data_IF_591905593034
#
_entry.id   IF_591905593034
#
_cell.length_a   1.000
_cell.length_b   1.000
_cell.length_c   1.000
_cell.angle_alpha   90.00
_cell.angle_beta   90.00
_cell.angle_gamma   90.00
#
_symmetry.space_group_name_H-M   'P 1'
#
loop_
_entity.id
_entity.type
_entity.pdbx_description
1 polymer ?
#
# COMPACT_ATOMS: atom_id res chain seq x y z
N UNK A 1 -11.80 -3.95 2.99
CA UNK A 1 -11.82 -3.15 2.11
C UNK A 1 -11.96 -1.90 2.09
N UNK A 2 -11.08 -1.12 1.95
CA UNK A 2 -11.24 0.48 1.87
C UNK A 2 -11.87 0.88 1.15
N UNK A 3 -12.09 1.98 1.02
CA UNK A 3 -12.93 3.45 0.62
C UNK A 3 -11.80 4.40 0.25
N UNK A 4 -11.07 4.75 -1.18
CA UNK A 4 -9.92 5.66 -0.86
C UNK A 4 -10.16 7.15 -1.61
N UNK A 5 -10.32 8.37 -0.98
CA UNK A 5 -10.70 8.89 -1.51
C UNK A 5 -8.97 9.79 -2.16
N UNK A 6 -8.31 10.97 -3.04
CA UNK A 6 -7.29 11.10 -3.27
C UNK A 6 -6.62 11.98 -2.35
N UNK A 7 -5.58 11.84 -2.23
CA UNK A 7 -4.24 12.15 -1.39
C UNK A 7 -4.95 11.29 0.27
N UNK A 8 -5.01 10.13 -0.03
CA UNK A 8 -4.73 9.04 1.00
C UNK A 8 -4.20 8.04 1.18
N UNK A 9 -3.19 7.40 1.79
CA UNK A 9 -2.48 6.33 2.53
C UNK A 9 -2.67 5.09 2.31
N UNK A 10 -2.58 3.78 2.43
CA UNK A 10 -2.54 2.53 3.14
C UNK A 10 -1.18 2.27 3.89
N UNK A 11 -1.21 2.01 4.79
CA UNK A 11 0.38 1.32 5.34
C UNK A 11 -0.43 -0.24 5.22
N UNK A 12 0.77 -1.08 5.35
CA UNK A 12 0.67 -2.45 5.00
C UNK A 12 1.85 -2.85 6.20
N UNK A 13 1.78 -2.34 7.39
CA UNK A 13 2.66 -2.64 8.47
C UNK A 13 3.26 -1.54 8.81
N UNK A 14 4.63 -1.70 8.92
CA UNK A 14 5.69 -0.95 8.12
C UNK A 14 6.40 -1.50 7.22
N UNK A 15 6.08 -2.57 6.56
CA UNK A 15 6.78 -2.84 5.22
C UNK A 15 6.12 -2.42 3.92
N UNK A 16 5.13 -1.87 4.13
CA UNK A 16 4.74 -1.43 2.38
C UNK A 16 3.66 -0.25 2.75
N UNK A 17 3.74 0.46 1.93
CA UNK A 17 2.67 1.84 1.62
C UNK A 17 2.37 2.02 0.08
N UNK A 18 0.67 2.80 0.13
CA UNK A 18 0.44 2.59 -1.12
C UNK A 18 -0.27 4.06 -0.95
N UNK A 19 -0.02 4.92 -1.49
CA UNK A 19 -0.28 6.36 -1.51
C UNK A 19 -1.24 6.66 -2.65
N UNK A 20 -2.72 6.96 -2.66
CA UNK A 20 -3.81 6.90 -3.80
C UNK A 20 -3.40 8.10 -4.39
N UNK A 21 -3.15 8.33 -5.23
CA UNK A 21 -2.99 9.75 -6.12
C UNK A 21 -4.06 10.25 -6.68
N UNK A 22 -4.80 9.51 -7.18
CA UNK A 22 -6.50 9.80 -7.97
C UNK A 22 -6.35 8.98 -9.17
N UNK A 23 -7.10 9.29 -9.91
CA UNK A 23 -8.23 10.76 -10.01
C UNK A 23 -9.72 9.88 -9.12
N UNK A 24 -10.37 10.26 -8.54
CA UNK A 24 -11.95 10.05 -8.09
C UNK A 24 -11.49 9.08 -6.74
N UNK A 25 -12.56 8.81 -6.33
CA UNK A 25 -12.73 7.78 -4.99
C UNK A 25 -12.57 6.37 -5.70
N UNK A 26 -11.36 5.68 -4.80
CA UNK A 26 -11.76 4.52 -5.14
C UNK A 26 -11.67 3.13 -4.56
N UNK A 27 -12.37 2.55 -4.54
CA UNK A 27 -12.37 0.88 -3.96
C UNK A 27 -11.08 -0.20 -3.79
N UNK A 28 -10.29 -0.18 -2.64
CA UNK A 28 -9.16 -1.15 -2.73
C UNK A 28 -9.52 -1.85 -1.76
N UNK A 29 -9.14 -3.29 -2.11
CA UNK A 29 -9.16 -4.86 -1.01
C UNK A 29 -8.00 -4.99 -0.93
N UNK A 30 -7.80 -5.49 0.01
CA UNK A 30 -6.09 -5.49 0.71
C UNK A 30 -6.30 -6.98 0.93
N UNK A 31 -5.42 -8.33 0.41
CA UNK A 31 -5.31 -9.47 0.70
C UNK A 31 -4.15 -9.85 1.11
N UNK A 32 -3.91 -9.75 2.74
CA UNK A 32 -2.46 -10.05 3.06
C UNK A 32 -2.93 -11.02 4.37
N UNK A 33 -1.99 -11.43 5.09
CA UNK A 33 -2.13 -12.01 6.37
C UNK A 33 -2.39 -11.24 7.53
N UNK A 34 -3.85 -12.02 8.11
CA UNK A 34 -4.41 -11.30 9.24
C UNK A 34 -3.64 -10.52 10.27
N UNK A 35 -2.38 -11.04 10.72
CA UNK A 35 -1.58 -10.40 11.27
C UNK A 35 -1.04 -9.10 10.90
N UNK A 36 -1.10 -8.79 9.69
CA UNK A 36 -0.34 -7.25 9.41
C UNK A 36 -1.54 -5.95 9.38
N UNK A 37 -0.93 -5.43 10.62
CA UNK A 37 -1.81 -4.39 10.53
C UNK A 37 -2.07 -3.26 9.23
N UNK A 38 -3.74 -3.22 9.04
CA UNK A 38 -3.75 -1.80 7.88
C UNK A 38 -4.16 -0.48 8.24
N UNK A 39 -3.06 0.45 8.06
CA UNK A 39 -3.46 1.88 8.66
C UNK A 39 -3.79 2.66 7.92
N UNK A 40 -4.67 3.29 7.54
CA UNK A 40 -5.14 4.18 6.90
C UNK A 40 -5.00 5.98 7.50
N UNK A 41 -4.20 6.95 6.97
CA UNK A 41 -4.05 7.99 7.15
C UNK A 41 -4.33 8.92 5.94
N UNK A 42 -3.94 10.38 5.90
CA UNK A 42 -3.61 11.79 4.88
C UNK A 42 -2.59 11.29 4.25
N UNK A 43 -1.67 11.49 3.23
CA UNK A 43 -1.17 11.39 2.06
C UNK A 43 0.10 12.41 3.12
N UNK A 44 -0.65 13.59 3.65
CA UNK A 44 0.74 14.81 4.39
C UNK A 44 0.26 14.33 5.56
N UNK A 45 0.49 13.30 6.21
CA UNK A 45 0.66 13.01 7.36
C UNK A 45 1.33 11.58 7.16
N UNK A 46 1.71 10.83 6.32
CA UNK A 46 2.38 9.80 5.85
C UNK A 46 3.89 9.65 6.47
N UNK A 47 4.54 10.41 5.71
CA UNK A 47 6.13 10.29 5.60
C UNK A 47 6.10 10.87 7.48
N UNK A 48 5.38 11.45 8.31
CA UNK A 48 5.88 11.74 9.62
C UNK A 48 5.08 10.78 10.42
N UNK A 49 4.38 9.93 10.20
CA UNK A 49 3.43 9.03 10.48
C UNK A 49 4.35 7.97 10.75
N UNK A 50 4.83 7.38 9.70
CA UNK A 50 5.60 6.30 9.32
C UNK A 50 6.91 6.41 10.20
N UNK A 51 7.85 8.20 10.06
CA UNK A 51 9.02 8.01 10.97
C UNK A 51 8.96 8.01 12.70
N UNK A 52 7.78 8.54 13.06
CA UNK A 52 6.96 8.33 14.53
C UNK A 52 6.36 6.72 15.23
N UNK A 53 5.97 6.34 14.32
CA UNK A 53 5.50 5.06 14.37
C UNK A 53 5.62 3.61 13.91
N UNK A 54 6.63 3.66 13.39
CA UNK A 54 7.40 2.35 13.15
C UNK A 54 7.97 1.56 14.37
N UNK A 55 7.27 0.67 14.17
CA UNK A 55 7.72 -0.88 15.75
C UNK A 55 7.00 -0.49 15.97
N UNK A 56 5.56 0.04 16.31
CA UNK A 56 4.71 0.54 17.45
C UNK A 56 3.05 0.22 16.99
N UNK A 57 2.61 1.51 16.07
CA UNK A 57 1.32 0.94 14.89
C UNK A 57 1.69 0.68 13.91
N UNK A 58 2.74 0.78 13.30
CA UNK A 58 3.09 -0.14 12.41
C UNK A 58 3.70 -0.92 12.38
N UNK A 59 2.91 -1.68 12.22
CA UNK A 59 4.10 -3.80 12.57
C UNK A 59 3.19 -4.90 12.06
N UNK A 60 3.85 -5.52 11.40
CA UNK A 60 5.57 -5.92 11.27
C UNK A 60 6.14 -5.10 10.91
N UNK A 61 7.64 -4.60 11.42
CA UNK A 61 8.14 -5.33 12.56
C UNK A 61 7.50 -4.75 13.83
N UNK A 62 7.59 -5.33 14.93
CA UNK A 62 7.56 -4.83 15.64
C UNK A 62 8.89 -4.69 16.52
N UNK A 63 9.12 -3.07 17.26
CA UNK A 63 10.49 -2.49 17.77
C UNK A 63 11.15 -1.91 16.75
N UNK A 64 11.86 -0.94 16.79
CA UNK A 64 13.28 -0.09 15.62
C UNK A 64 13.54 -1.29 15.00
N UNK A 65 13.25 -1.83 14.03
CA UNK A 65 14.30 -2.59 13.31
C UNK A 65 15.00 -1.55 12.27
N UNK A 66 16.08 -1.83 12.14
CA UNK A 66 16.59 -1.05 10.90
C UNK A 66 16.52 -1.96 9.76
N UNK A 67 15.33 -1.14 9.15
CA UNK A 67 14.89 -1.80 7.90
C UNK A 67 15.72 -0.95 6.73
N UNK A 68 16.04 -1.29 5.37
CA UNK A 68 16.72 -0.96 4.58
C UNK A 68 15.37 0.88 4.14
N UNK A 69 15.89 1.69 2.88
CA UNK A 69 15.05 2.39 2.70
C UNK A 69 14.33 2.28 2.31
N UNK A 70 12.90 3.65 2.06
CA UNK A 70 11.87 2.53 1.19
C UNK A 70 12.13 3.09 0.06
N UNK A 71 12.08 2.27 -1.43
CA UNK A 71 11.94 2.17 -2.59
C UNK A 71 10.88 2.55 -3.48
N UNK A 72 10.62 3.97 -4.09
CA UNK A 72 9.10 4.29 -4.75
C UNK A 72 8.60 3.35 -5.51
N UNK A 73 7.92 2.86 -6.22
CA UNK A 73 7.24 2.53 -7.43
C UNK A 73 6.06 3.64 -7.85
N UNK A 74 5.74 3.87 -9.38
CA UNK A 74 4.58 4.44 -9.24
C UNK A 74 4.27 3.40 -10.43
N UNK A 75 2.68 3.37 -10.34
CA UNK A 75 1.99 2.87 -10.77
C UNK A 75 0.80 3.48 -11.80
N UNK A 76 -0.22 3.22 -12.82
CA UNK A 76 -1.49 3.06 -13.27
C UNK A 76 -2.19 2.14 -13.86
N UNK A 77 -2.95 2.09 -13.20
CA UNK A 77 -4.29 0.99 -13.20
C UNK A 77 -4.87 1.51 -15.12
N UNK A 78 -4.38 0.04 -15.66
CA UNK A 78 -4.83 0.13 -17.28
C UNK A 78 -6.10 -0.58 -17.22
N UNK A 79 -6.45 -1.52 -16.18
CA UNK A 79 -7.51 -2.44 -16.35
C UNK A 79 -8.82 -1.99 -15.17
N UNK A 80 -10.18 -3.00 -15.46
CA UNK A 80 -10.99 -2.38 -14.47
C UNK A 80 -10.76 -2.80 -13.05
N UNK A 81 -9.45 -3.87 -12.78
CA UNK A 81 -9.50 -4.62 -11.60
C UNK A 81 -7.74 -4.72 -11.84
N UNK A 82 -6.96 -4.01 -11.00
CA UNK A 82 -5.75 -4.46 -11.17
C UNK A 82 -5.03 -5.35 -9.85
N UNK A 83 -3.78 -6.01 -9.42
CA UNK A 83 -3.48 -5.90 -8.15
C UNK A 83 -2.27 -5.51 -8.22
N UNK A 84 -2.25 -4.77 -7.15
CA UNK A 84 -0.47 -3.62 -6.62
C UNK A 84 0.37 -5.25 -5.33
N UNK A 85 1.02 -6.03 -6.18
CA UNK A 85 1.63 -6.99 -5.06
C UNK A 85 2.74 -6.32 -4.63
N UNK A 86 2.90 -6.42 -3.47
CA UNK A 86 3.78 -6.32 -2.84
C UNK A 86 4.61 -7.84 -2.14
N UNK A 87 5.97 -8.43 -2.96
CA UNK A 87 6.22 -9.73 -2.77
C UNK A 87 6.83 -10.16 -0.94
N UNK A 88 5.58 -11.25 -0.69
CA UNK A 88 5.83 -11.75 0.22
C UNK A 88 4.91 -11.37 1.59
N UNK A 89 4.04 -9.88 1.19
CA UNK A 89 2.90 -9.70 1.83
C UNK A 89 1.68 -9.20 1.83
N UNK A 90 1.63 -9.86 0.59
CA UNK A 90 -0.03 -9.96 -0.50
C UNK A 90 -0.10 -8.84 -1.36
N UNK A 91 -1.18 -8.46 -1.61
CA UNK A 91 -1.50 -7.80 -2.70
C UNK A 91 -2.96 -6.41 -2.48
N UNK A 92 -2.90 -5.59 -3.00
CA UNK A 92 -3.74 -4.58 -2.79
C UNK A 92 -4.47 -4.80 -4.26
N UNK A 93 -5.73 -5.44 -4.49
CA UNK A 93 -6.80 -4.88 -5.57
C UNK A 93 -7.33 -3.82 -5.74
N UNK A 94 -7.13 -3.05 -6.90
CA UNK A 94 -7.29 -1.44 -6.72
C UNK A 94 -8.30 -1.46 -8.67
N UNK A 95 -10.24 -1.45 -7.70
CA UNK A 95 -11.11 -1.23 -8.22
C UNK A 95 -11.11 -0.21 -9.29
N UNK A 96 -11.61 -0.22 -11.13
CA UNK A 96 -11.58 1.12 -11.75
C UNK A 96 -10.39 1.09 -12.53
N UNK A 97 -9.98 1.59 -13.59
CA UNK A 97 -9.03 1.64 -14.84
C UNK A 97 -8.96 3.18 -14.24
N UNK A 98 -7.69 3.70 -14.59
CA UNK A 98 -6.96 4.76 -14.96
C UNK A 98 -6.39 5.79 -13.28
N UNK A 99 -6.50 4.77 -12.22
CA UNK A 99 -5.55 4.64 -10.86
C UNK A 99 -4.53 5.40 -11.17
N UNK A 100 -3.77 6.28 -10.07
CA UNK A 100 -2.64 6.70 -10.44
C UNK A 100 -2.36 6.14 -8.63
N UNK A 101 -0.73 6.00 -8.61
CA UNK A 101 -0.65 5.16 -7.55
C UNK A 101 1.04 4.77 -6.80
N UNK A 102 1.54 5.34 -5.61
CA UNK A 102 2.55 5.25 -5.44
C UNK A 102 2.69 4.59 -4.40
N UNK A 103 3.64 3.69 -4.79
CA UNK A 103 3.97 2.52 -3.44
C UNK A 103 5.41 2.61 -3.40
N UNK A 104 5.48 2.11 -1.69
CA UNK A 104 6.71 2.55 -1.20
C UNK A 104 7.08 0.82 -0.21
N UNK A 105 7.94 -0.03 -0.47
CA UNK A 105 8.85 -1.08 0.42
C UNK A 105 9.91 -1.11 0.72
N UNK A 106 10.41 -1.56 2.07
CA UNK A 106 12.14 -1.56 2.04
C UNK A 106 12.31 -2.06 0.42
N UNK A 107 14.13 -2.36 0.21
CA UNK A 107 14.73 -2.76 -0.87
C UNK A 107 14.79 -3.66 -0.43
N UNK A 108 14.80 -5.03 -0.97
CA UNK A 108 14.48 -6.32 -1.43
C UNK A 108 12.95 -6.85 -1.26
N UNK A 109 11.65 -5.88 -0.96
CA UNK A 109 10.45 -6.62 -1.43
C UNK A 109 10.29 -5.92 -3.21
N UNK A 110 10.03 -6.62 -3.48
CA UNK A 110 9.62 -6.34 -4.82
C UNK A 110 8.04 -5.88 -5.15
N UNK A 111 7.84 -4.71 -5.65
CA UNK A 111 6.37 -4.30 -5.75
C UNK A 111 6.14 -4.32 -7.88
N UNK A 112 5.14 -4.58 -7.72
CA UNK A 112 4.34 -5.12 -9.30
C UNK A 112 2.69 -4.84 -9.49
N UNK A 113 2.79 -4.46 -10.41
CA UNK A 113 0.97 -4.54 -10.79
C UNK A 113 0.90 -5.49 -11.75
N UNK A 114 -0.60 -6.37 -11.95
CA UNK A 114 -1.13 -7.26 -12.73
C UNK A 114 -2.44 -7.29 -12.76
N UNK A 115 -2.82 -7.76 -13.63
CA UNK A 115 -4.70 -8.04 -13.48
C UNK A 115 -4.50 -9.08 -12.88
N UNK A 116 -5.95 -8.61 -12.06
CA UNK A 116 -6.81 -9.40 -11.08
C UNK A 116 -6.74 -10.76 -10.86
N UNK A 117 -6.26 -11.45 -9.49
CA UNK A 117 -6.51 -12.51 -9.76
C UNK A 117 -7.84 -12.87 -9.13
N UNK A 118 -9.10 -12.34 -8.45
CA UNK A 118 -10.03 -12.31 -8.20
C UNK A 118 -10.75 -11.43 -8.78
N UNK A 119 -11.72 -12.02 -9.53
CA UNK A 119 -12.67 -11.15 -9.78
C UNK A 119 -13.73 -11.15 -9.39
N UNK A 120 -14.73 -10.04 -9.07
CA UNK A 120 -15.97 -9.18 -7.83
C UNK A 120 -16.21 -8.13 -8.10
#
# INVERSE_FOLDING_TARGET
MFQLNERQTLFLGGLGRLDYIGPARRSLIVYASSSLVIHRTKMEQADDLYARQLGHLLTPPSEKVDLPPMERFDFRTDQEECDLVFSGLGWITIKGQGARITAYAPKGIGVSLRSSLIKG
#
